data_IF_740096473570
#
_entry.id   IF_740096473570
#
_cell.length_a   1.000
_cell.length_b   1.000
_cell.length_c   1.000
_cell.angle_alpha   90.00
_cell.angle_beta   90.00
_cell.angle_gamma   90.00
#
_symmetry.space_group_name_H-M   'P 1'
#
loop_
_entity.id
_entity.type
_entity.pdbx_description
1 polymer ?
#
# COMPACT_ATOMS: atom_id res chain seq x y z
N UNK A 1 5.69 -10.91 11.13
CA UNK A 1 6.09 -11.77 10.28
C UNK A 1 5.77 -10.07 9.53
N UNK A 2 6.63 -9.50 8.35
CA UNK A 2 6.47 -7.90 7.57
C UNK A 2 5.12 -8.32 7.05
N UNK A 3 4.78 -7.49 6.58
CA UNK A 3 3.62 -6.57 5.96
C UNK A 3 4.03 -6.87 3.89
N UNK A 4 3.31 -7.43 3.31
CA UNK A 4 3.10 -7.28 2.02
C UNK A 4 1.90 -6.45 1.03
N UNK A 5 2.66 -5.58 0.05
CA UNK A 5 1.51 -5.39 -0.26
C UNK A 5 1.29 -5.82 -2.11
N UNK A 6 -0.23 -5.88 -2.75
CA UNK A 6 -0.11 -6.33 -4.31
C UNK A 6 -1.17 -5.64 -5.01
N UNK A 7 -0.57 -5.35 -6.00
CA UNK A 7 -0.75 -4.61 -7.15
C UNK A 7 -1.25 -4.96 -8.09
N UNK A 8 -2.79 -5.16 -8.66
CA UNK A 8 -3.30 -5.51 -9.77
C UNK A 8 -3.87 -4.27 -10.40
N UNK A 9 -3.96 -4.33 -11.87
CA UNK A 9 -4.50 -3.41 -12.76
C UNK A 9 -5.69 -3.60 -13.37
N UNK A 10 -6.84 -3.13 -13.94
CA UNK A 10 -7.48 -3.45 -15.36
C UNK A 10 -6.32 -3.27 -16.40
N UNK A 11 -6.83 -3.88 -17.48
CA UNK A 11 -6.02 -4.16 -18.74
C UNK A 11 -6.25 -2.84 -19.28
N UNK A 12 -7.23 -1.79 -18.78
CA UNK A 12 -7.56 -1.02 -19.75
C UNK A 12 -7.14 0.57 -19.49
N UNK A 13 -6.24 0.49 -18.63
CA UNK A 13 -5.52 1.65 -17.84
C UNK A 13 -4.49 1.61 -17.60
N UNK A 14 -3.52 1.29 -18.47
CA UNK A 14 -1.75 0.67 -17.91
C UNK A 14 -1.04 2.11 -17.25
N UNK A 15 -1.36 3.28 -17.64
CA UNK A 15 -1.26 4.64 -17.52
C UNK A 15 -1.97 5.37 -16.30
N UNK A 16 -1.16 6.09 -15.20
CA UNK A 16 -2.24 6.72 -13.94
C UNK A 16 -2.01 5.91 -12.79
N UNK A 17 -1.62 4.52 -12.97
CA UNK A 17 -1.15 3.96 -11.40
C UNK A 17 -0.22 3.23 -11.30
N UNK A 18 0.42 3.60 -10.01
CA UNK A 18 1.77 2.95 -9.11
C UNK A 18 1.72 2.95 -7.99
N UNK A 19 1.98 2.26 -7.58
CA UNK A 19 2.05 1.71 -5.84
C UNK A 19 3.45 1.38 -5.36
N UNK A 20 3.96 1.14 -4.40
CA UNK A 20 5.25 0.15 -4.13
C UNK A 20 5.43 0.72 -2.51
N UNK A 21 7.00 0.05 -2.39
CA UNK A 21 7.26 0.20 -0.95
C UNK A 21 8.15 1.35 -1.08
N UNK A 22 8.57 2.20 0.13
CA UNK A 22 9.36 3.49 0.19
C UNK A 22 9.39 3.64 1.83
N UNK A 23 10.98 3.34 2.56
CA UNK A 23 11.27 3.15 3.67
C UNK A 23 10.34 1.85 4.26
N UNK A 24 9.47 1.84 5.64
CA UNK A 24 8.81 1.08 6.09
C UNK A 24 7.64 0.63 5.78
N UNK A 25 6.92 1.87 4.58
CA UNK A 25 5.56 2.01 3.91
C UNK A 25 5.36 1.91 2.94
N UNK A 26 3.86 1.13 2.60
CA UNK A 26 3.47 1.20 1.43
C UNK A 26 2.70 2.47 0.58
N UNK A 27 3.12 2.89 -0.48
CA UNK A 27 2.29 3.70 -0.91
C UNK A 27 1.33 3.69 -2.28
N UNK A 28 0.38 4.33 -2.70
CA UNK A 28 -0.51 4.19 -3.74
C UNK A 28 -0.20 5.44 -4.41
N UNK A 29 -0.61 5.66 -5.76
CA UNK A 29 -0.53 6.68 -6.78
C UNK A 29 -1.49 6.49 -7.50
N UNK A 30 -2.75 6.91 -7.66
CA UNK A 30 -3.73 6.92 -8.63
C UNK A 30 -4.01 8.23 -9.31
N UNK A 31 -3.97 8.58 -10.78
CA UNK A 31 -4.25 9.85 -11.54
C UNK A 31 -2.62 10.69 -12.00
N UNK A 32 -3.24 11.23 -12.63
CA UNK A 32 -2.19 12.11 -13.41
C UNK A 32 -1.38 11.64 -14.43
N UNK A 33 -2.05 10.80 -15.44
CA UNK A 33 -0.72 10.48 -16.65
C UNK A 33 0.64 10.99 -16.30
N UNK A 34 1.23 10.00 -15.41
CA UNK A 34 2.48 9.77 -14.81
C UNK A 34 3.42 8.64 -15.69
N UNK A 35 4.22 8.76 -15.55
CA UNK A 35 5.53 7.77 -16.09
C UNK A 35 6.72 7.96 -14.80
N UNK A 36 7.22 7.00 -14.80
CA UNK A 36 6.86 5.62 -14.98
C UNK A 36 5.46 4.85 -14.16
N UNK A 37 4.95 4.27 -14.86
CA UNK A 37 3.31 3.40 -13.79
C UNK A 37 4.33 2.07 -13.53
N UNK A 38 3.57 2.01 -12.63
CA UNK A 38 3.72 -0.17 -12.08
C UNK A 38 3.11 -1.15 -12.93
N UNK A 39 3.90 -2.40 -13.14
CA UNK A 39 3.47 -3.46 -13.44
C UNK A 39 2.32 -3.70 -13.17
N UNK A 40 0.75 -4.29 -13.53
CA UNK A 40 -0.09 -5.27 -12.42
C UNK A 40 0.69 -6.80 -12.37
N UNK A 41 0.18 -6.96 -11.18
CA UNK A 41 1.01 -8.71 -10.64
C UNK A 41 2.48 -8.44 -10.35
N UNK A 42 2.59 -7.59 -9.22
CA UNK A 42 3.61 -6.85 -8.49
C UNK A 42 3.69 -7.07 -6.97
N UNK A 43 4.26 -7.47 -6.06
CA UNK A 43 5.06 -7.64 -4.43
C UNK A 43 5.14 -6.36 -4.04
N UNK A 44 5.09 -5.53 -2.94
CA UNK A 44 5.98 -5.13 -2.29
C UNK A 44 6.19 -5.56 -1.20
N UNK A 45 7.53 -5.26 -0.14
CA UNK A 45 7.50 -5.84 1.09
C UNK A 45 8.32 -4.65 1.94
N UNK A 46 7.34 -4.64 3.02
CA UNK A 46 8.29 -4.09 4.29
C UNK A 46 8.99 -4.68 4.99
N UNK A 47 10.24 -4.18 6.05
CA UNK A 47 10.52 -4.63 7.07
C UNK A 47 9.49 -5.31 8.43
N UNK A 48 9.35 -5.62 9.38
CA UNK A 48 8.35 -6.04 10.32
C UNK A 48 8.88 -5.52 11.44
N UNK A 49 9.11 -3.92 11.13
CA UNK A 49 9.02 -2.98 12.48
C UNK A 49 8.36 -1.89 12.28
N UNK A 50 8.00 -0.97 13.49
CA UNK A 50 7.21 -0.20 13.85
C UNK A 50 7.02 -0.40 15.40
N UNK A 51 5.97 0.78 16.19
CA UNK A 51 5.63 1.14 17.09
C UNK A 51 3.97 0.26 17.70
N UNK A 52 4.08 -1.12 18.39
CA UNK A 52 2.65 -1.95 18.86
C UNK A 52 1.91 -1.01 19.48
N UNK A 53 0.60 -0.51 19.11
CA UNK A 53 -0.25 0.36 19.45
C UNK A 53 -0.76 0.09 20.90
N UNK A 54 -0.99 1.14 21.57
CA UNK A 54 -1.61 0.88 22.94
C UNK A 54 -2.98 1.33 22.99
N UNK A 55 -3.52 0.36 22.92
CA UNK A 55 -5.04 0.89 22.51
C UNK A 55 -5.81 -0.20 23.75
N UNK A 56 -7.19 1.19 24.33
CA UNK A 56 -7.90 1.10 25.40
C UNK A 56 -8.76 0.49 24.57
N UNK A 57 -9.66 -0.67 24.27
CA UNK A 57 -10.66 -0.85 23.77
C UNK A 57 -11.98 -0.19 24.61
N UNK A 58 -11.68 -0.24 26.37
CA UNK A 58 -12.77 0.40 26.64
C UNK A 58 -13.28 1.95 26.10
N UNK A 59 -12.69 2.31 25.52
CA UNK A 59 -12.92 3.98 25.03
C UNK A 59 -13.17 3.66 23.76
N UNK A 60 -13.25 2.79 22.96
CA UNK A 60 -13.88 3.26 21.45
C UNK A 60 -15.16 2.45 21.36
N UNK A 61 -15.70 3.47 20.16
CA UNK A 61 -17.15 3.48 20.01
C UNK A 61 -17.26 2.03 20.49
N UNK A 62 -18.77 1.63 20.95
CA UNK A 62 -19.46 0.63 20.89
C UNK A 62 -20.68 0.72 19.77
N UNK A 63 -20.94 -0.18 19.15
CA UNK A 63 -21.89 -0.62 17.94
C UNK A 63 -22.79 -0.69 18.43
#
# INVERSE_FOLDING_TARGET
MGGNAYITQSRHKPDGFAGGAAGNQFHLRNDGFFTPSVASHKWFYRQPNGIRPDLDLSRLPQQ
#
